data_IF_596994734352
#
_entry.id   IF_596994734352
#
_cell.length_a   1.000
_cell.length_b   1.000
_cell.length_c   1.000
_cell.angle_alpha   90.00
_cell.angle_beta   90.00
_cell.angle_gamma   90.00
#
_symmetry.space_group_name_H-M   'P 1'
#
loop_
_entity.id
_entity.type
_entity.pdbx_description
1 polymer ?
#
# COMPACT_ATOMS: atom_id res chain seq x y z
N UNK A 1 -46.40 -3.21 -44.38
CA UNK A 1 -45.99 -3.63 -43.04
C UNK A 1 -44.55 -3.37 -42.70
N UNK A 2 -44.59 -2.86 -41.19
CA UNK A 2 -43.94 -1.57 -40.48
C UNK A 2 -42.61 -1.45 -40.73
N UNK A 3 -42.36 -0.19 -41.09
CA UNK A 3 -41.09 0.23 -40.90
C UNK A 3 -40.86 0.37 -39.62
N UNK A 4 -39.41 0.42 -39.21
CA UNK A 4 -39.01 1.65 -38.11
C UNK A 4 -37.56 0.95 -37.37
N UNK A 5 -35.98 1.53 -37.51
CA UNK A 5 -35.28 2.30 -37.03
C UNK A 5 -34.62 1.41 -35.94
N UNK A 6 -33.21 0.93 -36.80
CA UNK A 6 -31.65 1.44 -35.27
C UNK A 6 -32.13 2.00 -33.93
N UNK A 7 -31.71 1.10 -33.45
CA UNK A 7 -30.77 1.32 -32.48
C UNK A 7 -29.72 0.64 -31.81
N UNK A 8 -28.44 1.16 -32.35
CA UNK A 8 -26.70 0.57 -31.57
C UNK A 8 -27.04 1.69 -30.30
N UNK A 9 -27.28 0.92 -28.79
CA UNK A 9 -26.72 1.55 -27.91
C UNK A 9 -25.45 1.78 -27.75
N UNK A 10 -24.71 2.49 -27.86
CA UNK A 10 -23.00 2.51 -27.61
C UNK A 10 -22.89 3.16 -26.58
N UNK A 11 -22.82 2.66 -25.32
CA UNK A 11 -22.18 2.73 -24.29
C UNK A 11 -21.20 3.46 -23.54
N UNK A 12 -21.50 4.38 -23.67
CA UNK A 12 -20.15 5.54 -23.62
C UNK A 12 -19.59 4.59 -22.19
N UNK A 13 -18.17 4.39 -22.26
CA UNK A 13 -17.69 3.77 -21.04
C UNK A 13 -16.75 5.59 -20.62
N UNK A 14 -16.89 5.55 -19.76
CA UNK A 14 -16.48 6.61 -19.11
C UNK A 14 -15.31 6.17 -18.01
N UNK A 15 -13.70 6.10 -18.89
CA UNK A 15 -12.68 5.80 -18.73
C UNK A 15 -12.55 7.06 -17.61
N UNK A 16 -13.35 6.86 -16.46
CA UNK A 16 -12.54 7.85 -14.88
C UNK A 16 -10.89 7.42 -14.45
N UNK A 17 -9.88 8.31 -15.31
CA UNK A 17 -8.86 7.77 -14.81
C UNK A 17 -8.52 9.17 -14.07
N UNK A 18 -8.78 8.97 -12.25
CA UNK A 18 -8.21 9.88 -11.48
C UNK A 18 -7.05 9.93 -11.03
N UNK A 19 -6.65 10.71 -11.44
CA UNK A 19 -5.27 11.01 -11.03
C UNK A 19 -5.27 10.67 -9.57
N UNK A 20 -4.47 9.72 -9.00
CA UNK A 20 -4.43 9.93 -7.34
C UNK A 20 -3.30 11.12 -6.74
N UNK A 21 -3.49 12.12 -6.69
CA UNK A 21 -2.73 12.65 -6.17
C UNK A 21 -1.62 12.36 -5.17
N UNK A 22 -0.62 11.92 -5.47
CA UNK A 22 0.46 11.61 -4.58
C UNK A 22 0.62 12.43 -3.11
N UNK A 23 0.05 13.62 -3.08
CA UNK A 23 0.38 14.38 -1.69
C UNK A 23 -1.11 14.00 -0.45
N UNK A 24 -2.10 13.42 -1.03
CA UNK A 24 -3.26 13.26 -0.59
C UNK A 24 -3.02 12.54 0.86
N UNK A 25 -3.57 13.72 1.66
CA UNK A 25 -3.58 12.43 3.18
C UNK A 25 -5.08 11.14 3.36
N UNK A 26 -4.55 10.31 3.54
CA UNK A 26 -5.44 9.05 3.47
C UNK A 26 -5.74 8.02 4.62
N UNK A 27 -6.72 7.73 5.31
CA UNK A 27 -7.03 6.94 6.21
C UNK A 27 -7.31 5.64 6.16
N UNK A 28 -6.87 4.34 6.55
CA UNK A 28 -7.34 3.11 6.07
C UNK A 28 -6.78 2.28 7.65
N UNK A 29 -7.48 1.05 6.96
CA UNK A 29 -7.67 0.05 7.82
C UNK A 29 -6.13 -1.03 7.26
N UNK A 30 -5.46 -1.55 7.90
CA UNK A 30 -4.40 -2.12 7.25
C UNK A 30 -3.87 -3.41 8.20
N UNK A 31 -2.90 -4.29 7.97
CA UNK A 31 -2.02 -5.32 8.20
C UNK A 31 -1.08 -5.18 8.32
N UNK A 32 0.01 -4.56 9.43
CA UNK A 32 0.99 -3.79 9.76
C UNK A 32 2.13 -5.47 9.73
N UNK A 33 2.35 -6.03 9.20
CA UNK A 33 3.58 -7.17 9.68
C UNK A 33 4.95 -7.33 9.61
N UNK A 34 5.56 -7.78 10.47
CA UNK A 34 7.25 -7.62 11.11
C UNK A 34 7.32 -8.87 10.01
N UNK A 35 9.06 -8.60 9.61
CA UNK A 35 9.58 -9.27 8.71
C UNK A 35 10.77 -9.81 9.07
N UNK A 36 11.09 -8.72 10.33
CA UNK A 36 12.35 -9.01 11.22
C UNK A 36 12.92 -7.61 11.27
N UNK A 37 14.32 -7.97 11.81
CA UNK A 37 15.25 -7.03 12.57
C UNK A 37 15.37 -5.67 11.10
N UNK A 38 15.20 -4.66 11.06
CA UNK A 38 16.01 -4.04 9.90
C UNK A 38 17.37 -3.66 9.79
N UNK A 39 17.99 -3.46 10.90
CA UNK A 39 19.03 -3.61 11.10
C UNK A 39 19.50 -5.00 11.23
N UNK A 40 18.93 -5.92 11.75
CA UNK A 40 19.83 -7.37 11.54
C UNK A 40 19.83 -7.82 9.91
N UNK A 41 18.42 -7.88 9.18
CA UNK A 41 17.97 -8.82 7.90
C UNK A 41 18.11 -7.74 6.91
N UNK A 42 17.95 -6.76 6.92
CA UNK A 42 17.45 -5.36 6.30
C UNK A 42 15.66 -5.74 5.57
N UNK A 43 14.88 -6.54 6.33
CA UNK A 43 13.55 -6.72 6.22
C UNK A 43 12.66 -6.07 6.91
N UNK A 44 12.82 -5.31 8.11
CA UNK A 44 11.46 -4.38 8.16
C UNK A 44 10.03 -4.92 8.43
N UNK A 45 9.44 -3.73 8.33
CA UNK A 45 7.81 -4.14 8.71
C UNK A 45 7.63 -3.88 6.68
N UNK A 46 6.33 -4.61 6.60
CA UNK A 46 5.15 -4.45 5.54
C UNK A 46 4.00 -4.09 5.82
N UNK A 47 3.54 -3.53 5.31
CA UNK A 47 1.87 -2.88 5.02
C UNK A 47 1.09 -3.32 3.74
N UNK A 48 0.18 -4.77 4.19
CA UNK A 48 -0.63 -4.91 3.81
C UNK A 48 -2.41 -4.04 3.74
N UNK A 49 -2.88 -3.64 2.83
CA UNK A 49 -4.07 -2.84 2.76
C UNK A 49 -4.77 -3.06 0.97
N UNK A 50 -5.86 -3.42 1.02
CA UNK A 50 -6.14 -4.09 -0.23
C UNK A 50 -6.10 -4.79 -0.91
N UNK A 51 -5.46 -5.91 -0.80
CA UNK A 51 -4.86 -6.56 -1.22
C UNK A 51 -3.44 -6.14 -2.29
N UNK A 52 -3.09 -5.28 -1.42
CA UNK A 52 -1.58 -4.89 -1.96
C UNK A 52 -0.97 -5.22 -1.13
N UNK A 53 0.82 -4.65 -1.17
CA UNK A 53 1.35 -4.87 -0.25
C UNK A 53 2.41 -3.43 -0.41
N UNK A 54 2.77 -3.03 0.96
CA UNK A 54 3.60 -2.04 0.89
C UNK A 54 4.57 -1.33 1.49
N UNK A 55 6.04 -1.19 1.37
CA UNK A 55 7.19 -0.80 1.75
C UNK A 55 6.92 0.70 2.76
N UNK A 56 7.07 0.93 3.94
CA UNK A 56 7.31 1.80 4.72
C UNK A 56 8.47 2.83 4.66
N UNK A 57 8.00 4.15 4.20
CA UNK A 57 9.05 4.94 3.84
C UNK A 57 10.17 5.50 4.78
N UNK A 58 9.51 5.37 6.32
CA UNK A 58 10.17 5.69 7.38
C UNK A 58 9.41 4.59 8.12
N UNK A 59 10.39 3.82 8.86
CA UNK A 59 10.01 2.80 9.85
C UNK A 59 10.01 3.10 11.09
N UNK A 60 11.23 4.07 11.65
CA UNK A 60 11.25 4.76 12.78
C UNK A 60 9.74 5.43 13.77
N UNK A 61 8.64 5.63 12.85
CA UNK A 61 7.14 6.30 13.36
C UNK A 61 6.90 4.85 13.50
N UNK A 62 7.01 3.75 13.47
CA UNK A 62 6.59 2.23 13.79
C UNK A 62 6.84 2.03 15.29
N UNK A 63 6.28 2.12 16.55
CA UNK A 63 6.70 1.34 17.54
C UNK A 63 7.10 0.45 17.97
N UNK A 64 8.21 -0.01 18.62
CA UNK A 64 8.37 -1.56 18.97
C UNK A 64 7.71 -2.32 19.66
N UNK A 65 6.39 -2.07 20.11
CA UNK A 65 5.29 -2.66 20.39
C UNK A 65 4.73 -3.56 19.18
N UNK A 66 4.97 -3.28 17.98
CA UNK A 66 4.54 -3.92 17.08
C UNK A 66 5.54 -5.24 16.48
N UNK A 67 6.80 -5.15 16.71
CA UNK A 67 7.41 -6.08 16.56
C UNK A 67 7.54 -7.58 17.76
N UNK A 68 6.48 -7.32 18.29
CA UNK A 68 5.93 -8.75 19.35
C UNK A 68 4.97 -9.76 18.78
N UNK A 69 4.27 -9.25 17.49
CA UNK A 69 3.37 -9.91 17.04
C UNK A 69 3.79 -10.07 15.31
N UNK A 70 3.80 -11.11 14.37
CA UNK A 70 4.33 -10.99 13.01
C UNK A 70 2.95 -10.44 12.62
N UNK A 71 1.81 -10.09 12.93
CA UNK A 71 0.99 -9.74 11.87
C UNK A 71 -0.19 -8.72 13.31
N UNK A 72 -0.02 -7.58 12.88
CA UNK A 72 -1.33 -6.58 13.72
C UNK A 72 -1.80 -5.71 12.50
N UNK A 73 -3.39 -6.01 12.92
CA UNK A 73 -4.24 -4.68 12.09
C UNK A 73 -4.28 -3.52 12.99
N UNK A 74 -3.93 -2.57 11.78
CA UNK A 74 -3.84 -1.36 12.36
C UNK A 74 -5.08 -0.25 11.81
N UNK A 75 -5.22 0.85 12.30
CA UNK A 75 -5.38 2.01 11.24
C UNK A 75 -4.53 3.00 11.28
N UNK A 76 -4.43 3.26 10.07
CA UNK A 76 -3.18 3.96 9.61
C UNK A 76 -4.00 5.56 8.66
N UNK A 77 -2.56 7.00 9.08
CA UNK A 77 -2.79 8.34 8.29
C UNK A 77 -1.96 8.18 7.41
N UNK A 78 -2.36 8.05 5.96
CA UNK A 78 -0.66 7.97 5.12
C UNK A 78 -0.92 8.58 4.01
N UNK A 79 0.57 8.79 3.19
CA UNK A 79 -0.09 9.18 1.82
C UNK A 79 1.35 8.19 1.06
N UNK A 80 0.59 7.98 -0.73
CA UNK A 80 1.74 7.31 -1.25
C UNK A 80 2.57 8.54 -2.31
N UNK A 81 3.74 8.72 -2.17
CA UNK A 81 4.52 8.86 -2.37
C UNK A 81 4.93 8.78 -4.10
N UNK A 82 4.28 8.21 -4.41
CA UNK A 82 4.52 7.75 -6.21
C UNK A 82 5.90 7.46 -6.83
N UNK A 83 6.88 6.38 -5.34
CA UNK A 83 7.92 6.33 -5.06
C UNK A 83 8.13 4.33 -4.72
N UNK A 84 9.41 3.90 -5.53
CA UNK A 84 9.61 2.66 -5.43
C UNK A 84 10.68 2.29 -4.10
N UNK A 85 10.58 1.82 -3.12
CA UNK A 85 11.44 1.51 -2.43
C UNK A 85 12.22 -0.10 -2.87
N UNK A 86 13.65 -0.34 -3.18
CA UNK A 86 14.52 -1.03 -3.19
C UNK A 86 15.42 -1.13 -2.52
N UNK A 87 15.07 -2.85 -1.62
CA UNK A 87 15.27 -3.55 -0.26
C UNK A 87 16.06 -4.85 -0.29
N UNK A 88 16.42 -5.15 0.03
CA UNK A 88 17.20 -6.95 0.09
C UNK A 88 16.33 -7.50 1.66
N UNK A 89 16.24 -8.62 2.37
CA UNK A 89 15.63 -9.10 3.07
C UNK A 89 16.19 -10.45 3.42
N UNK A 90 16.66 -10.72 4.54
CA UNK A 90 17.80 -11.61 4.98
C UNK A 90 18.44 -12.29 3.47
N UNK A 91 18.67 -13.63 3.43
CA UNK A 91 19.34 -13.95 2.26
C UNK A 91 18.36 -14.23 1.18
N UNK A 92 17.52 -12.78 0.37
CA UNK A 92 16.89 -12.90 -0.25
C UNK A 92 18.36 -12.79 -1.80
N UNK A 93 17.81 -13.85 -3.12
CA UNK A 93 18.60 -13.47 -3.84
C UNK A 93 19.08 -12.59 -4.43
N UNK A 94 18.15 -11.44 -4.70
CA UNK A 94 18.00 -10.14 -5.25
C UNK A 94 17.17 -9.35 -4.60
N UNK A 95 17.40 -7.84 -5.30
CA UNK A 95 16.71 -6.64 -4.69
C UNK A 95 14.99 -6.97 -4.72
N UNK A 96 14.78 -6.93 -3.46
CA UNK A 96 12.89 -6.74 -3.98
C UNK A 96 12.50 -5.18 -4.28
N UNK A 97 11.61 -5.27 -4.82
CA UNK A 97 10.87 -3.68 -5.24
C UNK A 97 9.90 -3.50 -4.67
N UNK A 98 9.20 -2.47 -4.13
CA UNK A 98 7.51 -2.60 -3.23
C UNK A 98 7.44 -0.44 -3.30
N UNK A 99 6.23 -0.43 -3.90
CA UNK A 99 5.59 0.60 -3.52
C UNK A 99 5.72 1.62 -2.05
N UNK A 100 6.33 2.52 -1.83
CA UNK A 100 6.49 3.33 -0.98
C UNK A 100 5.00 3.87 -0.18
N UNK A 101 5.33 3.81 1.30
CA UNK A 101 4.29 4.47 1.82
C UNK A 101 4.53 4.87 3.22
N UNK A 102 4.21 6.34 2.85
CA UNK A 102 4.67 6.90 4.07
C UNK A 102 3.67 7.12 5.61
N UNK A 103 3.92 6.58 6.43
CA UNK A 103 3.03 6.85 7.70
C UNK A 103 3.15 8.44 8.19
N UNK A 104 2.07 8.77 8.66
CA UNK A 104 1.66 10.04 9.43
C UNK A 104 1.60 9.48 10.76
N UNK A 105 0.65 8.43 10.52
CA UNK A 105 -0.05 8.29 12.29
C UNK A 105 -0.44 6.41 12.01
N UNK A 106 0.11 5.80 13.47
CA UNK A 106 -0.36 3.96 13.22
C UNK A 106 -1.01 3.61 14.55
N UNK A 107 -2.27 3.09 14.54
CA UNK A 107 -2.78 3.06 15.84
C UNK A 107 -2.91 1.26 15.60
N UNK A 108 -3.15 1.02 17.03
CA UNK A 108 -3.67 -0.88 16.82
C UNK A 108 -5.22 -0.17 16.87
N UNK A 109 -5.54 -1.25 16.31
CA UNK A 109 -7.09 -1.55 16.05
C UNK A 109 -8.01 -1.60 17.26
#
# INVERSE_FOLDING_TARGET
>A
MKSIISAILLGIIFISCANEDSSTLKTAEAILIWEGAYEVDGCGFIIEMRGKTYKPKDESKIGAEFMENHKTTVIIEYFLPNEILEYLCGDAPYYQKKEALEIISINKR
#
